data_IF_165625521799
#
_entry.id   IF_165625521799
#
_cell.length_a   1.000
_cell.length_b   1.000
_cell.length_c   1.000
_cell.angle_alpha   90.00
_cell.angle_beta   90.00
_cell.angle_gamma   90.00
#
_symmetry.space_group_name_H-M   'P 1'
#
loop_
_entity.id
_entity.type
_entity.pdbx_description
1 polymer ?
#
# COMPACT_ATOMS: atom_id res chain seq x y z
N UNK A 1 3.10 -1.93 19.23
CA UNK A 1 2.41 -2.77 19.11
C UNK A 1 1.23 -2.53 17.47
N UNK A 2 0.67 -1.12 17.52
CA UNK A 2 0.44 -0.12 15.99
C UNK A 2 0.49 -0.54 15.09
N UNK A 3 2.03 -0.54 14.52
CA UNK A 3 2.65 -1.12 13.35
C UNK A 3 2.21 -2.52 12.20
N UNK A 4 2.37 -3.53 13.76
CA UNK A 4 1.73 -4.68 13.10
C UNK A 4 -0.04 -4.79 12.83
N UNK A 5 -0.96 -4.03 13.43
CA UNK A 5 -2.26 -4.32 13.00
C UNK A 5 -2.61 -3.37 11.77
N UNK A 6 -1.62 -1.92 11.84
CA UNK A 6 -1.32 -1.45 10.14
C UNK A 6 -0.58 -2.29 9.33
N UNK A 7 0.33 -3.51 9.39
CA UNK A 7 0.64 -4.24 8.32
C UNK A 7 -0.47 -5.48 8.04
N UNK A 8 -1.09 -5.48 8.75
CA UNK A 8 -2.33 -6.42 8.58
C UNK A 8 -3.27 -5.62 7.81
N UNK A 9 -3.65 -5.05 8.09
CA UNK A 9 -4.86 -4.33 7.45
C UNK A 9 -4.48 -3.72 6.30
N UNK A 10 -3.43 -3.04 5.97
CA UNK A 10 -2.56 -2.70 4.84
C UNK A 10 -2.39 -3.92 3.18
N UNK A 11 -1.74 -4.88 4.15
CA UNK A 11 -1.64 -6.24 3.56
C UNK A 11 -3.23 -6.82 3.06
N UNK A 12 -4.21 -6.56 3.93
CA UNK A 12 -5.61 -7.06 3.64
C UNK A 12 -6.22 -6.21 2.54
N UNK A 13 -5.84 -4.63 2.48
CA UNK A 13 -6.26 -4.11 1.81
C UNK A 13 -5.47 -3.86 0.49
N UNK A 14 -4.72 -4.00 0.01
CA UNK A 14 -3.89 -4.40 -1.41
C UNK A 14 -3.93 -5.42 -1.45
N UNK A 15 -4.41 -6.49 -0.82
CA UNK A 15 -4.94 -8.28 -1.70
C UNK A 15 -5.88 -7.43 -2.18
N UNK A 16 -6.90 -7.02 -1.46
CA UNK A 16 -8.39 -6.81 -1.93
C UNK A 16 -7.89 -6.20 -3.44
N UNK A 17 -7.45 -5.08 -3.51
CA UNK A 17 -7.67 -3.99 -4.52
C UNK A 17 -6.71 -4.81 -5.88
N UNK A 18 -5.36 -5.63 -5.25
CA UNK A 18 -5.25 -6.10 -6.40
C UNK A 18 -6.22 -7.46 -7.02
N UNK A 19 -6.53 -8.22 -6.38
CA UNK A 19 -7.81 -8.82 -6.18
C UNK A 19 -9.21 -8.15 -7.59
N UNK A 20 -9.54 -7.21 -7.26
CA UNK A 20 -10.47 -6.29 -7.95
C UNK A 20 -9.78 -6.00 -9.19
N UNK A 21 -8.33 -5.52 -9.45
CA UNK A 21 -7.86 -5.13 -10.95
C UNK A 21 -8.09 -6.53 -11.82
N UNK A 22 -7.28 -7.76 -10.83
CA UNK A 22 -7.67 -8.93 -12.05
C UNK A 22 -8.85 -9.59 -12.02
N UNK A 23 -10.01 -9.21 -10.86
CA UNK A 23 -11.01 -9.91 -11.43
C UNK A 23 -11.88 -8.89 -12.57
N UNK A 24 -11.25 -7.52 -12.57
CA UNK A 24 -11.92 -6.87 -13.96
C UNK A 24 -11.61 -7.08 -15.23
N UNK A 25 -9.96 -7.48 -15.24
CA UNK A 25 -9.14 -8.05 -16.58
C UNK A 25 -10.03 -9.45 -16.52
N UNK A 26 -10.58 -10.69 -16.06
CA UNK A 26 -11.12 -11.61 -16.25
C UNK A 26 -9.78 -12.78 -16.31
N UNK A 27 -9.33 -12.39 -15.12
CA UNK A 27 -7.64 -13.45 -15.09
C UNK A 27 -8.68 -14.67 -14.34
N UNK A 28 -8.34 -15.74 -14.42
CA UNK A 28 -8.18 -17.20 -13.68
C UNK A 28 -8.14 -16.98 -12.52
N UNK A 29 -8.82 -17.61 -11.85
CA UNK A 29 -8.45 -17.36 -9.92
C UNK A 29 -7.58 -17.61 -9.63
N UNK A 30 -6.54 -18.36 -9.81
CA UNK A 30 -5.28 -18.68 -9.49
C UNK A 30 -4.78 -16.93 -10.03
N UNK A 31 -4.48 -16.76 -11.53
CA UNK A 31 -3.86 -15.46 -11.21
C UNK A 31 -4.44 -14.37 -10.35
N UNK A 32 -5.64 -14.28 -10.00
CA UNK A 32 -6.39 -13.22 -9.38
C UNK A 32 -5.82 -13.53 -7.76
N UNK A 33 -5.80 -14.57 -7.07
CA UNK A 33 -4.99 -15.17 -5.87
C UNK A 33 -3.34 -14.81 -6.24
N UNK A 34 -2.79 -14.59 -7.29
CA UNK A 34 -1.13 -14.62 -7.32
C UNK A 34 -0.69 -12.88 -7.28
N UNK A 35 -2.15 -12.13 -7.98
CA UNK A 35 -2.32 -10.63 -8.39
C UNK A 35 -2.44 -10.03 -6.84
N UNK A 36 -2.93 -10.53 -6.26
CA UNK A 36 -3.83 -10.17 -4.82
C UNK A 36 -2.32 -10.36 -3.93
N UNK A 37 -1.83 -11.37 -3.90
CA UNK A 37 -0.51 -11.99 -2.68
C UNK A 37 0.60 -10.98 -3.44
N UNK A 38 1.11 -10.70 -4.45
CA UNK A 38 1.91 -9.85 -5.32
C UNK A 38 1.92 -8.36 -4.15
N UNK A 39 0.73 -7.60 -4.94
CA UNK A 39 0.51 -6.57 -4.53
C UNK A 39 0.10 -6.37 -3.46
N UNK A 40 -0.04 -6.89 -2.33
CA UNK A 40 0.14 -6.76 -1.05
C UNK A 40 1.76 -6.95 -0.60
N UNK A 41 2.20 -8.01 -0.62
CA UNK A 41 3.76 -7.50 -0.50
C UNK A 41 4.76 -7.33 -0.93
N UNK A 42 4.56 -7.14 -2.27
CA UNK A 42 5.78 -6.57 -3.20
C UNK A 42 6.37 -5.35 -2.73
N UNK A 43 5.45 -4.39 -2.21
CA UNK A 43 5.95 -3.20 -1.81
C UNK A 43 7.25 -3.19 -0.48
N UNK A 44 6.47 -3.91 0.34
CA UNK A 44 7.33 -4.15 1.44
C UNK A 44 8.89 -5.47 0.96
N UNK A 45 8.86 -6.06 0.34
CA UNK A 45 9.88 -6.80 -0.90
C UNK A 45 10.65 -5.37 -1.17
N UNK A 46 10.55 -4.90 -1.74
CA UNK A 46 11.08 -3.78 -2.46
C UNK A 46 11.91 -3.59 -1.40
N UNK A 47 11.33 -3.12 -0.55
CA UNK A 47 11.89 -2.02 1.07
C UNK A 47 13.04 -2.88 1.51
N UNK A 48 12.46 -3.83 2.16
CA UNK A 48 13.46 -4.98 2.85
C UNK A 48 14.79 -4.88 2.04
N UNK A 49 14.27 -5.60 0.63
CA UNK A 49 15.77 -5.54 0.10
C UNK A 49 16.42 -4.20 -0.60
N UNK A 50 16.24 -2.99 -0.55
CA UNK A 50 16.68 -1.79 -0.64
C UNK A 50 17.35 -1.61 1.09
N UNK A 51 16.71 -1.65 1.81
CA UNK A 51 17.58 -1.11 3.52
C UNK A 51 18.32 -2.42 3.33
N UNK A 52 18.54 -3.58 2.91
CA UNK A 52 19.20 -4.92 3.60
C UNK A 52 19.12 -5.23 4.61
N UNK A 53 18.01 -5.20 4.90
CA UNK A 53 17.19 -5.44 6.23
C UNK A 53 17.07 -7.39 6.17
N UNK A 54 18.00 -8.28 5.98
CA UNK A 54 17.70 -9.72 6.06
C UNK A 54 16.94 -10.05 5.55
N UNK A 55 16.45 -11.78 5.62
CA UNK A 55 15.23 -11.91 5.10
C UNK A 55 14.37 -11.15 5.25
N UNK A 56 13.20 -11.03 4.30
CA UNK A 56 12.09 -10.39 3.73
C UNK A 56 11.18 -10.54 5.01
N UNK A 57 10.31 -9.85 5.24
CA UNK A 57 9.39 -9.62 6.66
C UNK A 57 8.52 -11.11 6.16
N UNK A 58 8.01 -11.63 5.20
CA UNK A 58 6.94 -12.79 4.86
C UNK A 58 7.67 -14.16 4.92
N UNK A 59 9.32 -13.93 4.86
CA UNK A 59 9.52 -14.77 5.49
C UNK A 59 10.05 -15.20 6.18
N UNK A 60 10.51 -14.40 7.24
CA UNK A 60 10.73 -14.39 8.68
C UNK A 60 9.19 -14.42 9.31
N UNK A 61 8.17 -14.45 8.81
CA UNK A 61 6.92 -14.32 9.54
C UNK A 61 5.85 -14.46 8.27
N UNK A 62 5.28 -15.75 8.13
CA UNK A 62 4.60 -16.00 7.22
C UNK A 62 3.02 -15.19 7.20
N UNK A 63 2.87 -14.72 8.47
CA UNK A 63 1.41 -14.48 8.81
C UNK A 63 1.09 -13.24 7.65
N UNK A 64 1.33 -12.17 7.61
CA UNK A 64 1.47 -11.44 6.37
C UNK A 64 0.98 -11.83 4.85
N UNK A 65 1.84 -12.97 4.73
CA UNK A 65 1.81 -14.23 3.40
C UNK A 65 -0.08 -14.46 3.90
N UNK A 66 0.33 -15.36 4.67
CA UNK A 66 -1.70 -15.94 4.86
C UNK A 66 -2.39 -14.85 5.23
N UNK A 67 -2.28 -14.16 5.51
CA UNK A 67 -3.61 -12.60 5.55
C UNK A 67 -3.57 -12.38 3.73
N UNK A 68 -2.72 -12.17 3.06
CA UNK A 68 -2.75 -11.79 1.98
C UNK A 68 -3.76 -13.07 1.10
N UNK A 69 -2.98 -14.20 1.55
CA UNK A 69 -3.79 -15.47 1.07
C UNK A 69 -5.52 -15.32 1.04
N UNK A 70 -5.67 -15.38 2.38
CA UNK A 70 -7.16 -15.47 2.71
C UNK A 70 -8.14 -14.70 2.21
N UNK A 71 -7.34 -13.33 2.26
CA UNK A 71 -8.04 -12.22 2.27
C UNK A 71 -8.27 -12.19 0.66
N UNK A 72 -7.08 -12.71 0.11
CA UNK A 72 -7.71 -12.74 -1.64
C UNK A 72 -8.60 -13.85 -1.76
N UNK A 73 -8.42 -14.98 -1.31
CA UNK A 73 -9.40 -16.18 -1.32
C UNK A 73 -10.89 -16.05 -0.95
N UNK A 74 -11.21 -15.15 0.00
CA UNK A 74 -12.76 -14.29 0.88
C UNK A 74 -12.92 -13.23 -0.12
N UNK A 75 -11.77 -12.43 -1.20
CA UNK A 75 -12.73 -11.49 -2.08
C UNK A 75 -13.09 -11.89 -3.07
N UNK A 76 -12.29 -13.43 -3.71
CA UNK A 76 -12.54 -14.15 -5.18
C UNK A 76 -13.94 -14.53 -4.84
N UNK A 77 -14.57 -15.18 -3.16
CA UNK A 77 -15.85 -16.00 -3.13
C UNK A 77 -16.69 -15.36 -3.19
N UNK A 78 -16.52 -13.69 -2.10
CA UNK A 78 -17.48 -12.48 -2.06
C UNK A 78 -17.84 -11.92 -3.50
N UNK A 79 -16.83 -11.44 -4.07
CA UNK A 79 -16.61 -10.77 -5.03
C UNK A 79 -17.08 -11.32 -6.14
N UNK A 80 -18.18 -12.15 -6.32
CA UNK A 80 -19.34 -13.18 -7.70
C UNK A 80 -18.95 -12.65 -8.92
N UNK A 81 -19.09 -10.92 -9.16
CA UNK A 81 -19.22 -10.06 -10.48
C UNK A 81 -18.61 -8.71 -9.94
N UNK A 82 -17.07 -8.95 -10.08
CA UNK A 82 -16.23 -7.54 -9.91
C UNK A 82 -16.24 -6.04 -10.95
N UNK A 83 -17.10 -6.54 -11.92
CA UNK A 83 -18.02 -5.44 -12.86
C UNK A 83 -18.75 -4.32 -12.36
N UNK A 84 -19.68 -5.25 -11.49
CA UNK A 84 -20.76 -4.59 -10.76
C UNK A 84 -19.88 -3.65 -9.76
N UNK A 85 -18.76 -3.62 -9.18
CA UNK A 85 -18.17 -2.43 -8.02
C UNK A 85 -18.38 -1.18 -8.76
N UNK A 86 -18.46 -0.19 -8.05
CA UNK A 86 -17.85 1.12 -8.03
C UNK A 86 -16.55 1.51 -9.11
N UNK A 87 -16.70 2.50 -9.65
CA UNK A 87 -15.48 2.54 -10.11
C UNK A 87 -14.51 3.35 -9.41
N UNK A 88 -14.74 3.98 -8.60
CA UNK A 88 -14.13 4.26 -7.19
C UNK A 88 -13.70 4.04 -6.07
N UNK A 89 -14.21 2.30 -5.60
CA UNK A 89 -13.64 1.45 -5.11
C UNK A 89 -12.35 1.03 -4.99
N UNK A 90 -11.61 1.00 -6.12
CA UNK A 90 -9.90 0.48 -6.35
C UNK A 90 -9.05 2.06 -5.96
N UNK A 91 -9.46 2.80 -6.42
CA UNK A 91 -8.41 4.36 -6.34
C UNK A 91 -8.92 4.04 -5.16
N UNK A 92 -10.02 4.31 -3.51
CA UNK A 92 -9.83 4.15 -2.11
C UNK A 92 -9.47 3.27 -1.51
N UNK A 93 -9.61 2.09 -1.94
CA UNK A 93 -8.51 0.91 -1.15
C UNK A 93 -6.76 1.12 -1.42
N UNK A 94 -6.61 1.86 -2.61
CA UNK A 94 -5.32 1.74 -2.96
C UNK A 94 -4.64 3.27 -2.35
N UNK A 95 -5.65 4.30 -2.22
CA UNK A 95 -5.09 5.15 -1.44
C UNK A 95 -5.08 5.01 -0.05
N UNK A 96 -6.34 4.29 0.69
CA UNK A 96 -5.80 3.50 2.01
C UNK A 96 -4.56 2.52 2.44
N UNK A 97 -4.28 1.78 1.45
CA UNK A 97 -2.98 0.93 0.94
C UNK A 97 -1.78 1.80 0.81
N UNK A 98 -1.47 2.86 0.50
CA UNK A 98 -0.91 3.56 0.19
C UNK A 98 -0.27 4.53 1.49
N UNK A 99 -1.19 4.89 2.08
CA UNK A 99 -1.40 5.75 3.59
C UNK A 99 -0.54 5.14 4.26
N UNK A 100 -1.46 3.62 4.44
CA UNK A 100 -0.37 2.68 5.88
C UNK A 100 0.59 2.95 5.38
N UNK A 101 1.09 1.80 4.03
CA UNK A 101 2.14 1.61 3.80
C UNK A 101 3.60 2.14 3.72
N UNK A 102 2.98 3.90 3.38
CA UNK A 102 3.89 4.85 3.57
C UNK A 102 4.24 5.16 4.65
N UNK A 103 3.80 5.22 5.80
CA UNK A 103 3.68 5.51 7.47
C UNK A 103 4.54 3.99 8.11
N UNK A 104 4.14 2.72 7.69
CA UNK A 104 4.99 2.36 7.81
C UNK A 104 6.40 1.47 7.31
N UNK A 105 6.50 2.06 5.53
CA UNK A 105 8.17 2.23 5.59
C UNK A 105 9.03 3.39 5.78
N UNK A 106 8.34 4.79 6.20
CA UNK A 106 8.98 5.49 7.07
C UNK A 106 9.91 4.73 8.55
N UNK A 107 8.89 4.43 8.99
CA UNK A 107 8.58 3.81 10.36
C UNK A 107 10.49 2.70 10.60
N UNK A 108 10.17 1.79 9.06
CA UNK A 108 10.76 0.61 9.42
C UNK A 108 12.23 1.03 8.92
N UNK A 109 12.61 2.62 7.76
CA UNK A 109 13.78 3.16 7.40
C UNK A 109 13.89 3.71 8.78
N UNK A 110 13.78 4.21 9.47
CA UNK A 110 14.33 4.98 11.20
C UNK A 110 14.93 4.09 11.44
N UNK A 111 14.36 3.01 11.72
CA UNK A 111 14.24 1.88 12.47
C UNK A 111 15.73 0.64 11.91
N UNK A 112 16.06 0.91 10.43
CA UNK A 112 17.37 0.88 10.05
C UNK A 112 18.27 1.66 9.95
N UNK A 113 18.60 3.26 11.32
CA UNK A 113 19.03 4.16 11.09
C UNK A 113 19.51 5.00 9.84
N UNK A 114 18.13 4.65 9.00
CA UNK A 114 18.13 5.93 7.61
C UNK A 114 18.01 7.07 8.02
N UNK A 115 18.64 8.25 6.94
CA UNK A 115 18.41 9.50 7.39
C UNK A 115 16.73 10.03 6.98
N UNK A 116 16.62 10.56 7.60
CA UNK A 116 14.94 11.43 7.12
C UNK A 116 14.44 11.72 5.66
N UNK A 117 15.43 11.71 4.59
CA UNK A 117 15.37 11.82 3.31
C UNK A 117 14.91 10.13 2.59
N UNK A 118 16.18 9.55 3.07
CA UNK A 118 15.93 8.07 2.63
C UNK A 118 14.55 7.02 3.16
N UNK A 119 14.28 7.59 4.83
CA UNK A 119 12.68 7.47 5.22
C UNK A 119 11.56 7.86 4.76
N UNK A 120 11.34 9.14 4.42
CA UNK A 120 10.59 9.58 2.80
C UNK A 120 10.55 8.63 2.06
N UNK A 121 11.54 8.14 0.98
CA UNK A 121 11.97 7.65 -0.52
C UNK A 121 11.61 6.29 0.05
N UNK A 122 11.84 5.42 1.07
CA UNK A 122 11.36 4.16 1.49
C UNK A 122 9.84 3.72 1.60
N UNK A 123 9.34 4.99 2.32
CA UNK A 123 7.72 5.03 2.45
C UNK A 123 7.43 4.97 1.40
N UNK A 124 7.53 5.99 0.56
CA UNK A 124 6.81 6.27 -0.51
C UNK A 124 6.72 5.06 -1.59
N UNK A 125 8.14 4.42 -1.80
CA UNK A 125 8.44 2.94 -2.67
C UNK A 125 7.62 2.10 -1.93
N UNK A 126 7.67 1.87 -0.47
CA UNK A 126 6.81 0.75 0.02
C UNK A 126 4.97 1.10 0.04
N UNK A 127 4.46 2.27 -0.20
CA UNK A 127 3.76 2.11 -0.61
C UNK A 127 2.73 2.22 -1.86
N UNK A 128 3.53 2.54 -3.05
CA UNK A 128 3.42 2.33 -4.41
C UNK A 128 3.98 1.29 -5.07
N UNK A 129 4.73 0.69 -4.08
CA UNK A 129 5.39 -0.57 -5.65
C UNK A 129 4.82 -1.96 -5.56
N UNK A 130 3.72 -1.95 -4.35
CA UNK A 130 2.69 -3.23 -4.57
C UNK A 130 1.99 -2.87 -5.71
N UNK A 131 1.06 -1.63 -5.95
CA UNK A 131 0.50 -0.68 -6.91
C UNK A 131 1.23 -0.94 -8.15
N UNK A 132 2.58 -0.40 -8.43
CA UNK A 132 3.02 -0.79 -9.61
C UNK A 132 3.07 -1.80 -9.98
N UNK A 133 3.76 -3.03 -9.28
CA UNK A 133 3.41 -4.05 -9.71
C UNK A 133 2.39 -4.78 -10.22
N UNK A 134 1.18 -4.32 -9.22
CA UNK A 134 -0.23 -4.73 -9.60
C UNK A 134 -0.77 -4.33 -11.08
N UNK A 135 -0.07 -3.46 -11.20
CA UNK A 135 -0.58 -2.23 -12.80
C UNK A 135 0.15 -2.91 -13.85
N UNK A 136 1.31 -3.18 -13.32
CA UNK A 136 2.32 -3.65 -14.34
C UNK A 136 1.95 -4.70 -15.11
N UNK A 137 1.77 -5.73 -13.99
CA UNK A 137 1.47 -7.27 -14.23
C UNK A 137 -0.21 -7.57 -15.25
N UNK A 138 -0.95 -6.18 -13.97
CA UNK A 138 -2.07 -6.28 -15.13
C UNK A 138 -2.37 -5.40 -16.74
N UNK A 139 -1.09 -5.39 -17.21
CA UNK A 139 -0.55 -4.63 -18.15
C UNK A 139 -1.66 -3.29 -18.51
N UNK A 140 -1.52 -2.77 -16.81
CA UNK A 140 -2.50 -0.90 -16.99
C UNK A 140 -0.78 -0.19 -16.75
N UNK A 141 -0.96 1.17 -17.23
CA UNK A 141 -0.57 2.17 -16.74
C UNK A 141 -0.43 2.33 -15.55
N UNK A 142 0.96 2.33 -14.18
CA UNK A 142 0.64 2.55 -12.77
C UNK A 142 -0.47 3.63 -12.74
N UNK A 143 -1.33 3.78 -11.26
CA UNK A 143 -2.37 4.48 -11.09
C UNK A 143 -1.57 6.19 -10.46
N UNK A 144 -0.25 5.60 -9.84
CA UNK A 144 0.70 6.94 -9.40
C UNK A 144 1.26 7.32 -10.62
N UNK A 145 0.97 7.09 -11.79
CA UNK A 145 2.27 7.72 -12.92
C UNK A 145 0.62 8.40 -14.00
N UNK A 146 -0.37 7.70 -13.54
CA UNK A 146 -1.91 8.77 -14.16
C UNK A 146 -2.30 9.98 -13.64
N UNK A 147 -2.26 10.15 -12.02
CA UNK A 147 -3.03 10.94 -11.11
C UNK A 147 -1.74 11.70 -10.79
N UNK A 148 -1.56 12.72 -10.81
CA UNK A 148 -0.70 13.63 -9.38
C UNK A 148 -0.97 13.68 -7.92
N UNK A 149 -2.25 13.35 -8.09
CA UNK A 149 -2.74 13.41 -6.72
C UNK A 149 -1.84 12.26 -5.96
N UNK A 150 -1.95 11.19 -6.19
CA UNK A 150 -1.27 10.07 -5.69
C UNK A 150 0.42 10.20 -5.37
N UNK A 151 0.78 10.75 -5.81
CA UNK A 151 2.29 11.21 -5.91
C UNK A 151 2.56 12.06 -5.05
N UNK A 152 1.69 13.22 -4.83
CA UNK A 152 1.52 14.37 -4.17
C UNK A 152 1.40 13.47 -2.28
N UNK A 153 0.35 13.08 -2.64
CA UNK A 153 -0.04 12.53 -1.06
C UNK A 153 0.93 11.93 -0.57
N UNK A 154 1.54 10.89 -0.95
CA UNK A 154 2.30 9.90 -0.87
C UNK A 154 3.38 10.63 -0.50
N UNK A 155 4.10 11.81 -1.06
CA UNK A 155 5.16 12.91 -0.32
C UNK A 155 5.14 13.33 0.72
N UNK A 156 3.50 13.95 0.64
CA UNK A 156 3.28 15.01 1.63
C UNK A 156 3.20 14.06 3.11
N UNK A 157 2.56 13.03 2.91
CA UNK A 157 2.12 12.07 4.09
C UNK A 157 4.04 11.50 4.86
N UNK A 158 4.55 10.89 4.32
CA UNK A 158 6.12 10.61 4.28
C UNK A 158 6.65 11.95 4.90
N UNK A 159 6.42 12.73 4.28
CA UNK A 159 7.30 14.29 4.90
C UNK A 159 6.99 14.40 6.70
N UNK A 160 5.46 14.76 6.51
CA UNK A 160 4.77 14.72 7.77
C UNK A 160 5.33 14.10 8.86
N UNK A 161 5.42 12.35 8.72
CA UNK A 161 5.67 11.72 9.22
C UNK A 161 7.16 11.75 9.88
N UNK A 162 8.02 12.08 8.80
CA UNK A 162 9.49 12.50 8.98
C UNK A 162 9.91 13.19 9.75
N UNK A 163 8.94 14.76 9.63
CA UNK A 163 9.15 15.78 10.21
C UNK A 163 8.85 15.77 11.71
N UNK A 164 7.79 15.11 11.87
CA UNK A 164 7.12 14.60 13.33
C UNK A 164 7.89 13.56 14.05
N UNK A 165 8.71 13.25 13.69
CA UNK A 165 9.50 12.30 14.44
C UNK A 165 11.04 12.69 14.69
N UNK A 166 12.12 13.38 13.60
CA UNK A 166 12.62 13.73 13.61
C UNK A 166 13.10 14.89 14.36
N UNK A 167 11.95 16.24 14.15
CA UNK A 167 12.45 17.63 14.72
C UNK A 167 11.34 17.79 15.91
N UNK A 168 10.60 16.93 15.96
CA UNK A 168 9.47 17.07 17.10
C UNK A 168 9.85 16.33 18.14
N UNK A 169 11.08 14.93 17.95
CA UNK A 169 11.01 13.80 18.81
C UNK A 169 9.31 13.22 19.31
N UNK A 170 8.52 12.99 18.43
CA UNK A 170 7.51 12.56 18.81
C UNK A 170 7.45 10.95 18.43
N UNK A 171 6.86 10.38 19.37
CA UNK A 171 6.91 8.75 19.10
C UNK A 171 6.51 8.51 17.78
N UNK A 172 7.02 7.21 17.19
CA UNK A 172 6.68 6.61 16.19
C UNK A 172 5.48 6.48 15.83
N UNK A 173 4.78 5.69 16.96
CA UNK A 173 3.13 5.48 16.72
C UNK A 173 2.00 6.67 16.42
N UNK A 174 2.87 7.70 17.14
CA UNK A 174 1.69 9.20 16.80
C UNK A 174 2.52 10.29 15.55
N UNK A 175 3.04 9.72 15.26
CA UNK A 175 3.46 10.48 13.78
C UNK A 175 3.38 9.58 12.93
N UNK A 176 3.32 8.46 12.90
CA UNK A 176 2.15 7.52 11.80
C UNK A 176 0.99 8.11 11.67
N UNK A 177 0.23 8.45 12.85
CA UNK A 177 -1.25 8.99 12.37
C UNK A 177 -1.56 10.26 11.65
N UNK A 178 -0.29 11.54 12.72
CA UNK A 178 -0.27 12.61 11.75
C UNK A 178 0.09 12.52 10.40
N UNK A 179 0.99 11.86 9.97
CA UNK A 179 1.31 11.84 8.40
C UNK A 179 -0.29 10.94 7.41
N UNK A 180 -1.24 10.28 8.12
CA UNK A 180 -2.25 9.89 7.39
C UNK A 180 -3.59 11.10 6.99
N UNK A 181 -3.52 12.25 7.48
CA UNK A 181 -4.31 13.11 7.50
C UNK A 181 -4.94 13.33 6.11
N UNK A 182 -6.27 13.74 6.08
CA UNK A 182 -7.07 13.73 4.99
C UNK A 182 -7.06 13.71 3.47
N UNK A 183 -5.86 14.43 2.68
CA UNK A 183 -5.51 13.98 1.26
C UNK A 183 -5.77 12.70 1.05
N UNK A 184 -5.70 11.70 1.77
CA UNK A 184 -6.05 10.36 0.99
C UNK A 184 -7.55 9.94 0.36
N UNK A 185 -8.35 10.87 1.53
CA UNK A 185 -9.67 10.87 0.95
C UNK A 185 -9.92 11.82 -0.02
N UNK A 186 -9.69 12.96 0.20
CA UNK A 186 -10.11 14.21 -0.64
C UNK A 186 -9.28 13.38 -2.28
N UNK A 187 -8.84 12.69 -2.53
CA UNK A 187 -7.79 12.40 -3.71
C UNK A 187 -8.66 11.36 -4.49
N UNK A 188 -9.81 10.31 -3.80
CA UNK A 188 -10.71 9.12 -4.02
C UNK A 188 -11.70 10.02 -4.43
N UNK A 189 -11.87 11.21 -3.98
CA UNK A 189 -13.29 12.46 -4.02
C UNK A 189 -13.27 12.72 -5.87
N UNK A 190 -12.27 13.18 -6.09
CA UNK A 190 -11.86 13.74 -7.31
C UNK A 190 -12.44 13.12 -8.61
N UNK A 191 -12.40 11.76 -8.72
CA UNK A 191 -12.90 11.31 -9.43
C UNK A 191 -14.20 11.50 -9.73
N UNK A 192 -15.66 12.21 -9.25
CA UNK A 192 -16.35 12.40 -9.71
C UNK A 192 -16.91 13.45 -10.73
N UNK A 193 -15.85 14.48 -10.82
CA UNK A 193 -15.94 15.44 -11.52
C UNK A 193 -15.28 15.03 -12.85
N UNK A 194 -14.69 14.15 -13.21
CA UNK A 194 -13.91 13.64 -14.58
C UNK A 194 -14.72 12.88 -15.18
N UNK A 195 -16.05 12.10 -15.12
CA UNK A 195 -16.66 11.55 -15.96
C UNK A 195 -17.63 11.76 -16.84
#
# INVERSE_FOLDING_TARGET
MLVYWLDIVGTAVFAISGVLLAGKLRMDPFGVLVLGVVTAVGGGTIRDMALDHGPVFWVKDPTDLVVAMVTSMLTIVLVRQPRRLPKWMLPVLDAVGLAVFVGIGVNKAFNAEAGPLIAVCMGVITGVGGGIIRDVLAREIPMILRTEIYATACIIGGIVHATAYYTFSVPLETASMMGHGRDAIDSAGGYSLAS
#
